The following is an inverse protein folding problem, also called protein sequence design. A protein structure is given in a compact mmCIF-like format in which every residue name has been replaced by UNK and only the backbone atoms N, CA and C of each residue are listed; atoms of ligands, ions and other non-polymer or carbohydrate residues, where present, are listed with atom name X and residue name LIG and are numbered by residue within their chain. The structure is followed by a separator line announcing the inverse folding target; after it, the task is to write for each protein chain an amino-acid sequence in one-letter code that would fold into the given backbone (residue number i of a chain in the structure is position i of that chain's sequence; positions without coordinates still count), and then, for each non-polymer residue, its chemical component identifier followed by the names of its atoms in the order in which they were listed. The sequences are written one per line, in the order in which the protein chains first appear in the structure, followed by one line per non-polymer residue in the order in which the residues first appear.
data_IF_265797162641
#
_entry.id   IF_265797162641
#
_cell.length_a   1.000
_cell.length_b   1.000
_cell.length_c   1.000
_cell.angle_alpha   90.00
_cell.angle_beta   90.00
_cell.angle_gamma   90.00
#
_symmetry.space_group_name_H-M   'P 1'
#
loop_
_entity.id
_entity.type
_entity.pdbx_description
1 polymer ?
#
# COMPACT_ATOMS: atom_id res chain seq x y z
N UNK A 1 -7.74 22.80 -20.32
CA UNK A 1 -6.02 21.80 -19.80
C UNK A 1 -6.78 20.26 -20.44
N UNK A 2 -6.75 19.70 -21.51
CA UNK A 2 -7.40 18.65 -21.47
C UNK A 2 -6.38 17.18 -21.65
N UNK A 3 -5.93 16.77 -20.29
CA UNK A 3 -5.17 15.87 -20.98
C UNK A 3 -4.95 15.12 -21.73
N UNK A 4 -4.03 14.79 -22.40
CA UNK A 4 -3.58 13.84 -23.69
C UNK A 4 -3.92 12.34 -23.10
N UNK A 5 -4.34 11.43 -24.45
CA UNK A 5 -4.71 10.09 -23.90
C UNK A 5 -3.75 9.44 -23.08
N UNK A 6 -4.25 9.31 -21.53
CA UNK A 6 -3.72 8.59 -20.90
C UNK A 6 -2.94 6.99 -21.33
N UNK A 7 -1.78 6.69 -21.15
CA UNK A 7 -1.63 5.59 -21.80
C UNK A 7 -1.78 4.46 -20.65
N UNK A 8 -1.30 3.12 -21.12
CA UNK A 8 -1.94 1.87 -20.92
C UNK A 8 -1.56 2.45 -18.99
N UNK A 9 -0.41 2.71 -18.84
CA UNK A 9 0.25 2.76 -17.59
C UNK A 9 -0.34 3.80 -16.39
N UNK A 10 -0.52 4.77 -16.87
CA UNK A 10 -0.98 5.99 -16.84
C UNK A 10 -2.89 5.79 -16.06
N UNK A 11 -3.68 4.63 -16.66
CA UNK A 11 -4.57 4.37 -16.64
C UNK A 11 -4.54 3.37 -15.13
N UNK A 12 -3.56 2.32 -15.14
CA UNK A 12 -3.03 0.93 -14.49
C UNK A 12 -2.81 2.46 -12.83
N UNK A 13 -2.23 3.64 -12.86
CA UNK A 13 -1.71 4.21 -11.69
C UNK A 13 -3.14 4.67 -11.50
N UNK A 14 -3.70 5.09 -11.83
CA UNK A 14 -5.05 5.90 -11.78
C UNK A 14 -6.16 4.88 -10.97
N UNK A 15 -6.15 4.02 -11.44
CA UNK A 15 -6.66 2.62 -11.24
C UNK A 15 -6.21 2.22 -9.38
N UNK A 16 -5.28 2.03 -9.08
CA UNK A 16 -4.09 1.82 -8.22
C UNK A 16 -4.54 2.94 -6.95
N UNK A 17 -4.77 4.21 -7.80
CA UNK A 17 -5.01 5.38 -6.97
C UNK A 17 -5.88 5.37 -5.97
N UNK A 18 -7.08 5.25 -7.10
CA UNK A 18 -8.65 5.24 -6.90
C UNK A 18 -8.61 3.85 -5.79
N UNK A 19 -7.95 2.78 -6.16
CA UNK A 19 -8.25 1.86 -4.59
C UNK A 19 -7.53 2.19 -4.07
N UNK A 20 -6.43 2.59 -3.67
CA UNK A 20 -5.75 3.37 -2.21
C UNK A 20 -6.57 4.05 -1.58
N UNK A 21 -7.08 5.28 -2.44
CA UNK A 21 -7.92 6.20 -1.81
C UNK A 21 -9.43 5.73 -0.97
N UNK A 22 -9.90 4.94 -2.09
CA UNK A 22 -11.50 4.25 -1.18
C UNK A 22 -11.06 3.20 -0.02
N UNK A 23 -9.64 2.43 -0.20
CA UNK A 23 -9.31 1.88 1.01
C UNK A 23 -9.60 2.60 2.57
N UNK A 24 -8.61 3.72 2.08
CA UNK A 24 -8.23 5.01 2.94
C UNK A 24 -9.74 5.46 3.44
N UNK A 25 -10.62 5.79 2.57
CA UNK A 25 -11.60 6.45 2.96
C UNK A 25 -12.57 5.34 3.78
N UNK A 26 -12.57 3.78 3.71
CA UNK A 26 -13.14 2.99 4.44
C UNK A 26 -12.69 2.78 5.78
N UNK A 27 -11.38 2.50 5.91
CA UNK A 27 -10.43 2.85 7.51
C UNK A 27 -11.32 3.85 8.09
N UNK A 28 -11.49 5.51 7.39
CA UNK A 28 -11.21 6.04 8.28
C UNK A 28 -13.04 6.19 8.59
N UNK A 29 -13.71 5.89 8.14
CA UNK A 29 -15.44 5.65 7.95
C UNK A 29 -15.61 4.62 9.34
N UNK A 30 -14.91 3.32 8.88
CA UNK A 30 -14.90 2.22 10.18
C UNK A 30 -14.37 2.61 11.60
N UNK A 31 -13.38 3.22 11.56
CA UNK A 31 -12.45 4.11 12.89
C UNK A 31 -13.54 5.07 13.37
N UNK A 32 -14.39 5.88 12.83
CA UNK A 32 -15.46 7.08 12.96
C UNK A 32 -16.29 6.44 13.64
N UNK A 33 -16.97 5.21 12.70
CA UNK A 33 -17.95 4.64 13.38
C UNK A 33 -17.91 3.71 14.53
N UNK A 34 -16.56 3.18 14.43
CA UNK A 34 -16.21 2.48 15.71
C UNK A 34 -16.29 3.17 17.26
N UNK A 35 -15.68 4.43 16.92
CA UNK A 35 -15.66 5.32 17.73
C UNK A 35 -16.46 5.86 18.58
N UNK A 36 -17.36 5.92 17.54
CA UNK A 36 -19.15 6.37 17.84
C UNK A 36 -19.85 5.63 18.55
N UNK A 37 -20.04 4.06 17.95
CA UNK A 37 -20.35 3.26 18.61
C UNK A 37 -19.93 2.96 19.71
N UNK A 38 -18.52 3.00 20.16
CA UNK A 38 -17.72 2.54 21.41
C UNK A 38 -18.47 3.82 22.37
N UNK A 39 -18.12 5.05 22.42
CA UNK A 39 -17.93 6.14 23.13
C UNK A 39 -19.27 6.65 23.39
N UNK A 40 -20.24 6.62 22.38
CA UNK A 40 -21.67 7.48 22.43
C UNK A 40 -22.66 6.31 22.70
N UNK A 41 -22.64 5.11 21.87
CA UNK A 41 -23.76 3.90 22.12
C UNK A 41 -23.44 2.77 23.17
N UNK A 42 -22.35 2.81 23.36
CA UNK A 42 -21.88 1.82 24.62
C UNK A 42 -22.04 0.93 23.56
N UNK A 43 -21.81 0.57 22.16
CA UNK A 43 -21.87 -0.65 21.15
C UNK A 43 -20.54 -0.85 20.67
N UNK A 44 -19.58 -1.33 20.79
CA UNK A 44 -18.21 -1.47 20.17
C UNK A 44 -18.68 -1.98 18.97
N UNK A 45 -18.49 -2.28 18.15
CA UNK A 45 -17.76 -2.79 16.69
C UNK A 45 -17.30 -3.53 16.24
N UNK A 46 -17.65 -5.01 16.15
CA UNK A 46 -16.41 -6.58 16.56
C UNK A 46 -15.31 -6.15 15.50
N UNK A 47 -14.15 -6.23 15.62
CA UNK A 47 -13.31 -6.41 14.52
C UNK A 47 -12.52 -4.89 14.24
N UNK A 48 -13.55 -4.35 14.79
CA UNK A 48 -12.82 -3.01 14.20
C UNK A 48 -11.30 -2.38 14.20
N UNK A 49 -10.35 -3.59 15.37
CA UNK A 49 -9.20 -2.91 15.17
C UNK A 49 -8.41 -3.38 14.33
N UNK A 50 -8.96 -5.38 14.15
CA UNK A 50 -7.77 -5.85 13.33
C UNK A 50 -8.47 -6.20 11.90
N UNK A 51 -9.87 -5.00 11.31
CA UNK A 51 -10.37 -4.71 10.15
C UNK A 51 -9.36 -3.16 9.74
N UNK A 52 -9.21 -2.41 10.71
CA UNK A 52 -8.70 -1.54 10.21
C UNK A 52 -7.28 -1.62 9.94
N UNK A 53 -6.45 -2.13 10.67
CA UNK A 53 -4.96 -3.17 10.50
C UNK A 53 -5.07 -2.98 9.11
N UNK A 54 -5.69 -4.50 8.59
CA UNK A 54 -5.34 -4.94 7.63
C UNK A 54 -5.98 -3.64 6.46
N UNK A 55 -6.92 -2.87 6.60
CA UNK A 55 -7.00 -1.96 5.19
C UNK A 55 -6.30 -1.02 5.45
N UNK A 56 -5.82 -0.18 6.67
CA UNK A 56 -4.46 0.56 6.51
C UNK A 56 -3.26 -0.27 5.60
N UNK A 57 -3.04 -1.23 5.88
CA UNK A 57 -1.92 -1.89 5.55
C UNK A 57 -1.98 -2.36 4.03
N UNK A 58 -3.43 -2.41 3.07
CA UNK A 58 -3.81 -2.28 2.14
C UNK A 58 -3.67 -1.13 1.43
N UNK A 59 -4.20 -0.25 2.03
CA UNK A 59 -3.79 1.66 1.38
C UNK A 59 -2.79 1.56 1.18
N UNK A 60 -1.73 1.55 2.05
CA UNK A 60 -0.20 1.88 1.64
C UNK A 60 0.20 1.08 0.84
N UNK A 61 0.44 -0.26 1.00
CA UNK A 61 0.70 -1.00 -0.35
C UNK A 61 0.54 -0.58 -1.19
N UNK A 62 -1.10 -0.32 -2.10
CA UNK A 62 -1.71 0.14 -3.16
C UNK A 62 -1.32 1.63 -3.18
N UNK A 63 -0.84 2.54 -2.05
CA UNK A 63 -0.66 3.77 -2.53
C UNK A 63 0.79 3.73 -2.84
N UNK A 64 1.45 2.60 -2.28
CA UNK A 64 2.95 2.82 -2.87
C UNK A 64 3.28 2.50 -4.16
N UNK A 65 2.47 1.92 -4.86
CA UNK A 65 2.75 1.63 -6.41
C UNK A 65 2.63 3.20 -7.23
N UNK A 66 1.71 3.99 -6.52
CA UNK A 66 1.75 5.11 -7.74
C UNK A 66 3.15 6.31 -7.18
N UNK A 67 3.46 6.36 -5.82
CA UNK A 67 4.79 6.54 -5.34
C UNK A 67 6.07 6.74 -6.51
N UNK A 68 5.90 5.38 -7.15
CA UNK A 68 6.98 4.09 -7.43
C UNK A 68 6.70 5.49 -8.75
N UNK A 69 5.50 5.05 -9.34
CA UNK A 69 5.54 5.73 -10.66
C UNK A 69 5.43 6.84 -11.19
N UNK A 70 5.28 7.45 -10.16
CA UNK A 70 4.96 9.22 -10.26
C UNK A 70 6.47 9.43 -10.10
N UNK A 71 7.74 8.62 -9.73
CA UNK A 71 8.95 9.06 -9.88
C UNK A 71 9.25 9.95 -8.82
N UNK A 72 8.52 10.37 -7.87
CA UNK A 72 8.34 11.89 -6.73
C UNK A 72 9.28 10.36 -5.27
N UNK A 73 9.81 9.72 -6.12
CA UNK A 73 11.39 9.70 -4.78
C UNK A 73 11.82 10.77 -4.40
N UNK A 74 11.77 11.37 -3.39
CA UNK A 74 12.45 12.17 -2.88
C UNK A 74 14.36 12.31 -2.60
N UNK A 75 14.51 13.10 -4.78
CA UNK A 75 15.95 12.95 -4.84
C UNK A 75 16.40 14.18 -3.94
N UNK A 76 17.72 13.64 -3.55
CA UNK A 76 18.75 14.48 -3.22
C UNK A 76 19.42 15.31 -4.25
N UNK A 77 18.03 16.55 -4.57
CA UNK A 77 18.88 17.02 -5.47
C UNK A 77 19.62 18.10 -5.32
N UNK A 78 20.04 18.44 -4.12
CA UNK A 78 21.32 19.23 -3.52
C UNK A 78 22.84 18.42 -4.17
N UNK A 79 22.78 17.23 -3.89
CA UNK A 79 23.74 16.18 -4.24
C UNK A 79 23.48 16.24 -5.84
N UNK A 80 23.18 15.71 -6.56
CA UNK A 80 22.20 15.41 -7.75
C UNK A 80 22.91 16.87 -8.70
N UNK A 81 22.63 17.87 -8.91
CA UNK A 81 22.92 19.13 -8.99
C UNK A 81 24.27 19.47 -9.30
N UNK A 82 25.21 18.85 -8.12
CA UNK A 82 26.61 18.94 -7.87
C UNK A 82 27.55 18.24 -9.02
N UNK A 83 26.76 17.17 -9.02
CA UNK A 83 27.00 15.89 -10.06
C UNK A 83 27.03 16.03 -11.06
N UNK A 84 28.64 15.69 -12.36
CA UNK A 84 28.51 15.77 -13.73
C UNK A 84 27.30 14.55 -14.26
N UNK A 85 27.08 14.85 -15.45
CA UNK A 85 25.77 13.99 -16.31
C UNK A 85 25.85 12.48 -16.08
N UNK A 86 27.27 11.98 -16.26
CA UNK A 86 27.39 10.76 -15.96
C UNK A 86 27.33 9.67 -15.06
N UNK A 87 27.68 10.70 -13.55
CA UNK A 87 27.75 9.99 -12.23
C UNK A 87 25.71 9.70 -11.90
N UNK A 88 25.07 11.49 -12.26
CA UNK A 88 23.80 11.30 -11.99
C UNK A 88 23.31 10.15 -12.69
N UNK A 89 23.38 10.03 -13.64
CA UNK A 89 22.53 8.39 -14.25
C UNK A 89 22.80 7.10 -14.11
N UNK A 90 24.09 7.14 -13.49
CA UNK A 90 24.87 5.83 -12.82
C UNK A 90 23.66 5.93 -11.14
N UNK A 91 23.44 6.75 -11.03
CA UNK A 91 23.27 6.91 -9.41
C UNK A 91 21.84 6.58 -9.45
N UNK A 92 21.16 7.26 -10.70
CA UNK A 92 19.52 7.22 -10.83
C UNK A 92 19.46 5.46 -11.08
N UNK A 93 20.30 5.37 -12.31
CA UNK A 93 20.34 3.62 -12.43
C UNK A 93 20.15 2.50 -11.09
N UNK A 94 21.11 3.07 -10.63
CA UNK A 94 21.24 2.27 -9.12
C UNK A 94 20.40 2.43 -7.66
N UNK A 95 19.52 3.49 -7.53
CA UNK A 95 18.60 3.81 -7.09
C UNK A 95 17.25 2.80 -7.52
N UNK A 96 17.12 2.88 -8.96
CA UNK A 96 16.28 2.09 -9.21
C UNK A 96 16.28 0.66 -9.46
N UNK A 97 17.31 0.21 -9.28
CA UNK A 97 18.17 -1.27 -8.93
C UNK A 97 17.52 -2.07 -7.72
N UNK A 98 17.71 -0.81 -6.99
CA UNK A 98 17.52 -1.20 -5.41
C UNK A 98 16.32 -1.52 -5.14
N UNK A 99 15.47 -0.07 -5.65
CA UNK A 99 14.16 -0.18 -5.41
C UNK A 99 13.51 -1.60 -6.08
N UNK A 100 13.44 -1.57 -7.60
CA UNK A 100 13.58 -2.88 -7.79
C UNK A 100 13.81 -4.44 -7.04
N UNK A 101 15.09 -4.37 -6.67
CA UNK A 101 15.58 -5.41 -5.56
C UNK A 101 14.01 -5.40 -4.26
N UNK A 102 14.13 -4.27 -3.61
CA UNK A 102 13.58 -4.27 -2.15
C UNK A 102 12.06 -4.65 -2.45
N UNK A 103 11.78 -4.50 -3.70
CA UNK A 103 10.17 -4.68 -4.17
C UNK A 103 10.05 -6.33 -4.61
N UNK A 104 10.86 -6.64 -5.12
CA UNK A 104 10.73 -8.17 -5.49
C UNK A 104 11.17 -8.75 -3.81
N UNK A 105 11.98 -8.19 -3.14
CA UNK A 105 12.20 -9.13 -1.43
C UNK A 105 10.92 -9.18 -0.95
N UNK A 106 10.38 -7.58 -0.82
CA UNK A 106 8.91 -7.43 -0.43
C UNK A 106 7.98 -8.46 -1.01
N UNK A 107 7.69 -8.29 -1.80
CA UNK A 107 6.58 -9.59 -2.66
C UNK A 107 6.66 -10.69 -2.30
N UNK A 108 8.25 -11.25 -2.57
CA UNK A 108 8.65 -12.32 -1.71
C UNK A 108 8.36 -12.88 -0.47
N UNK A 109 8.62 -12.07 0.55
CA UNK A 109 8.56 -12.21 1.65
C UNK A 109 6.66 -11.66 2.33
N UNK A 110 6.17 -11.18 1.84
CA UNK A 110 4.49 -10.67 1.62
C UNK A 110 4.22 -12.07 1.37
N UNK A 111 4.31 -12.95 0.13
CA UNK A 111 3.74 -14.35 0.05
C UNK A 111 3.95 -15.66 0.93
N UNK A 112 4.72 -15.27 1.32
CA UNK A 112 5.54 -15.83 2.86
C UNK A 112 4.36 -16.00 3.64
N UNK A 113 4.49 -14.47 4.02
CA UNK A 113 3.34 -14.13 5.54
C UNK A 113 1.62 -14.46 5.15
N UNK A 114 1.02 -13.76 3.75
CA UNK A 114 -0.17 -14.99 2.82
C UNK A 114 -0.21 -16.37 3.43
N UNK A 115 0.99 -17.26 3.00
CA UNK A 115 0.55 -18.92 3.09
C UNK A 115 0.96 -18.86 4.62
N UNK A 116 1.90 -18.50 5.31
CA UNK A 116 2.08 -18.58 6.51
C UNK A 116 0.59 -18.69 7.35
N UNK A 117 -0.18 -17.23 7.14
CA UNK A 117 -1.49 -17.38 7.53
C UNK A 117 -2.21 -18.29 6.91
N UNK A 118 -2.54 -18.24 5.98
CA UNK A 118 -3.59 -19.94 5.42
C UNK A 118 -3.58 -21.08 5.57
N UNK A 119 -2.55 -21.76 6.01
CA UNK A 119 -1.97 -23.04 6.60
C UNK A 119 -1.91 -22.68 8.16
N UNK A 120 -1.75 -21.86 9.23
CA UNK A 120 -1.99 -21.71 10.28
C UNK A 120 -3.63 -21.09 10.98
N UNK A 121 -4.07 -21.58 9.55
CA UNK A 121 -5.77 -20.93 10.24
C UNK A 121 -6.16 -19.47 10.62
N UNK A 122 -4.75 -18.20 10.94
CA UNK A 122 -4.98 -17.39 11.52
C UNK A 122 -6.16 -16.43 11.42
N UNK A 123 -7.10 -16.18 12.24
CA UNK A 123 -8.28 -15.78 12.34
C UNK A 123 -8.30 -13.91 12.88
N UNK A 124 -9.01 -13.39 12.40
CA UNK A 124 -10.27 -12.13 13.74
C UNK A 124 -10.08 -12.50 15.02
N UNK A 125 -10.10 -11.94 15.74
CA UNK A 125 -10.91 -12.30 16.75
C UNK A 125 -12.25 -12.40 17.72
N UNK A 126 -12.55 -11.55 17.03
CA UNK A 126 -14.57 -11.70 17.22
C UNK A 126 -14.85 -12.06 16.23
N UNK A 127 -14.88 -11.33 14.87
CA UNK A 127 -16.04 -12.78 13.79
C UNK A 127 -14.81 -13.83 13.05
N UNK A 128 -14.01 -14.29 13.15
CA UNK A 128 -13.14 -14.97 13.18
C UNK A 128 -13.15 -15.22 11.18
N UNK A 129 -12.86 -14.01 10.78
CA UNK A 129 -12.25 -13.98 9.80
C UNK A 129 -10.91 -14.38 9.36
N UNK A 130 -10.69 -15.28 7.92
CA UNK A 130 -9.58 -15.77 7.62
C UNK A 130 -8.36 -14.61 7.15
N UNK A 131 -7.44 -14.70 7.97
CA UNK A 131 -6.56 -13.27 8.09
C UNK A 131 -5.74 -13.16 6.52
N UNK A 132 -5.25 -14.76 6.11
CA UNK A 132 -5.14 -14.79 4.51
C UNK A 132 -5.39 -14.10 3.54
N UNK A 133 -6.99 -13.65 3.52
CA UNK A 133 -7.47 -13.29 2.42
C UNK A 133 -7.26 -11.02 2.21
N UNK A 134 -7.09 -11.17 3.33
CA UNK A 134 -6.75 -9.53 4.10
C UNK A 134 -4.93 -9.25 3.25
N UNK A 135 -4.06 -10.37 3.79
CA UNK A 135 -3.22 -10.29 3.30
C UNK A 135 -2.81 -10.32 1.86
N UNK A 136 -3.76 -11.27 1.51
CA UNK A 136 -3.47 -11.27 0.22
C UNK A 136 -3.91 -10.58 -0.63
N UNK A 137 -4.61 -9.80 -0.71
CA UNK A 137 -5.49 -8.50 -0.66
C UNK A 137 -4.20 -7.75 -1.01
N UNK A 138 -3.42 -7.22 0.03
CA UNK A 138 -2.04 -6.55 0.04
C UNK A 138 -1.34 -6.91 -0.63
N UNK A 139 -0.47 -8.15 -0.60
CA UNK A 139 0.41 -8.71 -1.73
C UNK A 139 -0.05 -7.81 -2.93
N UNK A 140 -1.72 -8.05 -3.05
CA UNK A 140 -1.79 -7.42 -4.87
C UNK A 140 -1.71 -6.30 -4.78
N UNK A 141 -1.32 -5.55 -4.06
CA UNK A 141 -0.71 -3.80 -3.75
C UNK A 141 0.97 -3.91 -4.01
N UNK A 142 1.79 -4.74 -3.60
CA UNK A 142 2.93 -5.07 -4.07
C UNK A 142 3.91 -4.63 -5.27
#
# INVERSE_FOLDING_TARGET
MTKPPAGLLERMSLAIENVAGVLLALVTILIVVSAIGRYLLAWPVPDAFDLSRFLIGAAIMWGFASVGFRGSHIKVDIVAELLPAGARRWIDSFAWAVLLLFSVLLTWKMFGRVTSAFHSGEATFDLRMPAWIFLAFIWLGV
#
